data_IF_245128143236
#
_entry.id   IF_245128143236
#
_cell.length_a   1.000
_cell.length_b   1.000
_cell.length_c   1.000
_cell.angle_alpha   90.00
_cell.angle_beta   90.00
_cell.angle_gamma   90.00
#
_symmetry.space_group_name_H-M   'P 1'
#
loop_
_entity.id
_entity.type
_entity.pdbx_description
1 polymer ?
#
# COMPACT_ATOMS: atom_id res chain seq x y z
N UNK A 1 48.89 8.80 16.96
CA UNK A 1 47.28 8.58 16.45
C UNK A 1 46.77 9.49 15.48
N UNK A 2 46.65 10.69 16.08
CA UNK A 2 46.17 12.30 15.48
C UNK A 2 47.40 12.28 13.82
N UNK A 3 48.33 12.07 13.93
CA UNK A 3 49.02 11.89 12.64
C UNK A 3 48.82 11.34 11.42
N UNK A 4 48.04 10.22 11.64
CA UNK A 4 47.34 9.10 11.09
C UNK A 4 46.27 9.27 10.29
N UNK A 5 45.22 9.96 11.13
CA UNK A 5 43.96 10.62 10.64
C UNK A 5 43.93 11.83 10.01
N UNK A 6 44.94 12.52 10.38
CA UNK A 6 45.05 14.01 9.61
C UNK A 6 45.90 13.41 7.95
N UNK A 7 47.04 12.06 7.94
CA UNK A 7 47.03 11.81 6.68
C UNK A 7 46.37 11.37 5.69
N UNK A 8 45.18 10.26 6.86
CA UNK A 8 44.27 9.81 5.47
C UNK A 8 43.20 11.42 4.79
N UNK A 9 42.73 11.77 6.04
CA UNK A 9 42.26 12.98 5.54
C UNK A 9 42.61 14.04 4.39
N UNK A 10 44.17 13.82 4.15
CA UNK A 10 44.59 14.59 3.19
C UNK A 10 44.43 13.95 2.17
N UNK A 11 44.50 12.66 1.85
CA UNK A 11 45.23 11.34 0.85
C UNK A 11 43.24 11.36 0.29
N UNK A 12 42.52 11.32 1.00
CA UNK A 12 41.02 11.55 0.52
C UNK A 12 40.73 12.54 0.11
N UNK A 13 41.04 14.01 0.38
CA UNK A 13 40.52 15.51 0.02
C UNK A 13 39.80 15.22 -1.01
N UNK A 14 40.58 14.83 -2.40
CA UNK A 14 39.92 14.95 -3.41
C UNK A 14 38.79 14.20 -3.96
N UNK A 15 38.95 13.08 -3.56
CA UNK A 15 37.87 12.34 -3.53
C UNK A 15 36.80 12.66 -3.00
N UNK A 16 36.91 13.05 -1.67
CA UNK A 16 35.80 13.81 -0.83
C UNK A 16 35.01 14.69 -1.63
N UNK A 17 35.79 15.86 -2.61
CA UNK A 17 35.39 16.97 -2.92
C UNK A 17 34.60 16.21 -4.72
N UNK A 18 35.00 15.45 -4.94
CA UNK A 18 34.73 14.78 -6.19
C UNK A 18 33.28 14.14 -5.93
N UNK A 19 32.87 13.45 -5.18
CA UNK A 19 31.34 12.92 -4.41
C UNK A 19 31.11 13.93 -3.66
N UNK A 20 31.18 14.74 -3.13
CA UNK A 20 30.37 16.05 -2.57
C UNK A 20 30.02 17.04 -3.89
N UNK A 21 30.42 17.17 -4.92
CA UNK A 21 29.78 17.64 -6.03
C UNK A 21 29.13 17.13 -7.26
N UNK A 22 29.18 15.73 -7.07
CA UNK A 22 28.35 14.62 -7.79
C UNK A 22 27.00 14.71 -6.71
N UNK A 23 26.62 14.62 -5.48
CA UNK A 23 25.70 14.61 -4.91
C UNK A 23 25.28 15.98 -5.03
N UNK A 24 25.92 17.41 -5.43
CA UNK A 24 24.90 18.45 -5.28
C UNK A 24 24.78 18.74 -6.53
N UNK A 25 25.08 18.18 -7.50
CA UNK A 25 24.79 17.97 -8.99
C UNK A 25 23.62 17.27 -9.00
N UNK A 26 22.98 16.42 -7.87
CA UNK A 26 22.02 15.65 -7.98
C UNK A 26 20.80 15.32 -7.39
N UNK A 27 20.76 16.43 -6.44
CA UNK A 27 20.75 16.35 -5.00
C UNK A 27 18.72 16.39 -5.11
N UNK A 28 18.32 17.33 -6.63
CA UNK A 28 16.76 17.26 -6.80
C UNK A 28 16.22 15.30 -6.76
N UNK A 29 17.25 15.10 -7.88
CA UNK A 29 17.15 13.38 -8.57
C UNK A 29 16.25 13.12 -7.46
N UNK A 30 16.49 12.35 -6.86
CA UNK A 30 15.33 11.72 -5.89
C UNK A 30 13.58 12.11 -5.36
N UNK A 31 13.79 13.21 -4.85
CA UNK A 31 12.37 14.33 -5.03
C UNK A 31 11.49 14.16 -6.14
N UNK A 32 12.46 14.34 -7.28
CA UNK A 32 12.06 14.27 -8.11
C UNK A 32 11.53 12.93 -9.26
N UNK A 33 12.26 11.60 -9.16
CA UNK A 33 11.91 11.07 -8.90
C UNK A 33 10.55 10.21 -8.70
N UNK A 34 10.27 10.61 -7.19
CA UNK A 34 8.99 9.95 -6.34
C UNK A 34 8.08 11.05 -6.73
N UNK A 35 8.19 12.09 -7.02
CA UNK A 35 6.89 13.05 -7.40
C UNK A 35 6.87 12.37 -9.19
N UNK A 36 7.59 12.09 -9.86
CA UNK A 36 7.04 11.33 -11.24
C UNK A 36 6.36 9.97 -10.99
N UNK A 37 7.20 9.21 -10.12
CA UNK A 37 6.66 8.18 -9.68
C UNK A 37 4.86 8.04 -9.24
N UNK A 38 4.25 9.16 -8.53
CA UNK A 38 3.28 9.62 -8.22
C UNK A 38 2.34 9.45 -9.46
N UNK A 39 2.97 10.52 -10.16
CA UNK A 39 2.15 10.60 -11.95
C UNK A 39 1.65 9.88 -12.45
N UNK A 40 3.00 8.82 -12.55
CA UNK A 40 2.34 7.50 -13.44
C UNK A 40 1.92 6.98 -12.94
N UNK A 41 1.36 6.49 -11.44
CA UNK A 41 0.34 5.84 -10.34
C UNK A 41 -0.81 6.83 -11.12
N UNK A 42 -0.86 7.83 -10.74
CA UNK A 42 -2.02 8.71 -11.20
C UNK A 42 -3.01 8.27 -12.30
N UNK A 43 -1.82 8.82 -13.60
CA UNK A 43 -2.53 8.23 -14.95
C UNK A 43 -2.83 6.88 -14.87
N UNK A 44 -2.07 6.07 -14.45
CA UNK A 44 -2.63 4.45 -14.72
C UNK A 44 -4.01 4.10 -13.92
N UNK A 45 -4.24 4.97 -13.09
CA UNK A 45 -5.41 4.76 -12.39
C UNK A 45 -6.53 5.19 -13.06
N UNK A 46 -6.60 6.31 -13.73
CA UNK A 46 -7.06 7.26 -14.92
C UNK A 46 -7.18 6.42 -15.99
N UNK A 47 -5.94 6.10 -16.17
CA UNK A 47 -6.52 4.70 -17.57
C UNK A 47 -6.68 4.16 -17.19
N UNK A 48 -7.29 3.09 -16.11
CA UNK A 48 -7.64 2.02 -15.57
C UNK A 48 -8.99 2.69 -15.61
N UNK A 49 -9.58 3.61 -15.10
CA UNK A 49 -11.00 4.02 -15.21
C UNK A 49 -11.38 4.28 -16.65
N UNK A 50 -10.61 5.08 -17.59
CA UNK A 50 -11.07 5.14 -18.72
C UNK A 50 -11.48 3.89 -19.72
N UNK A 51 -10.53 3.06 -19.36
CA UNK A 51 -10.61 1.72 -20.07
C UNK A 51 -12.02 1.07 -19.55
N UNK A 52 -12.51 0.87 -18.62
CA UNK A 52 -13.52 0.57 -18.07
C UNK A 52 -14.67 1.49 -18.65
N UNK A 53 -14.91 2.66 -19.03
CA UNK A 53 -15.58 3.65 -19.46
C UNK A 53 -15.74 3.45 -20.93
N UNK A 54 -14.68 3.44 -22.09
CA UNK A 54 -14.54 2.77 -22.85
C UNK A 54 -15.12 1.17 -23.35
N UNK A 55 -14.29 0.73 -22.27
CA UNK A 55 -15.67 -0.43 -22.68
C UNK A 55 -17.32 -0.80 -22.75
N UNK A 56 -17.61 0.02 -20.95
CA UNK A 56 -19.06 0.08 -20.76
C UNK A 56 -19.46 1.45 -22.39
N UNK A 57 -19.07 1.86 -22.68
CA UNK A 57 -19.79 2.92 -24.04
C UNK A 57 -19.69 1.99 -25.37
N UNK A 58 -18.50 1.30 -25.55
CA UNK A 58 -18.68 0.41 -26.75
C UNK A 58 -19.64 -0.82 -26.62
N UNK A 59 -20.20 -1.32 -25.55
CA UNK A 59 -20.90 -2.41 -24.84
C UNK A 59 -22.32 -1.45 -25.10
N UNK A 60 -22.79 -0.65 -24.71
CA UNK A 60 -23.90 0.28 -25.11
C UNK A 60 -23.87 0.57 -26.18
N UNK A 61 -23.05 1.13 -27.32
CA UNK A 61 -22.85 1.48 -28.73
C UNK A 61 -23.50 0.15 -29.15
N UNK A 62 -23.03 -0.95 -28.81
CA UNK A 62 -23.41 -2.05 -29.98
C UNK A 62 -24.84 -2.37 -29.52
N UNK A 63 -25.31 -2.39 -28.51
CA UNK A 63 -26.91 -2.16 -28.27
C UNK A 63 -27.83 -1.36 -28.89
N UNK A 64 -27.12 -0.24 -28.96
CA UNK A 64 -28.27 1.03 -29.77
C UNK A 64 -28.18 0.98 -30.94
N UNK A 65 -27.01 0.70 -31.58
CA UNK A 65 -27.24 0.20 -33.03
C UNK A 65 -27.91 -1.09 -33.50
N UNK A 66 -28.30 -2.30 -32.65
CA UNK A 66 -29.05 -3.30 -32.99
C UNK A 66 -29.87 -3.08 -32.51
N UNK A 67 -30.68 -1.96 -32.22
CA UNK A 67 -31.94 -1.30 -31.23
C UNK A 67 -32.54 -0.72 -32.79
N UNK A 68 -31.56 0.24 -32.88
CA UNK A 68 -31.91 1.29 -34.41
C UNK A 68 -31.97 0.52 -35.24
N UNK A 69 -31.16 -0.37 -35.66
CA UNK A 69 -31.24 -1.41 -37.38
C UNK A 69 -32.75 -2.27 -36.76
N UNK A 70 -32.75 -2.88 -35.79
CA UNK A 70 -34.00 -3.57 -35.49
C UNK A 70 -34.91 -2.96 -35.56
N UNK A 71 -35.17 -1.65 -35.43
CA UNK A 71 -36.36 -0.72 -35.51
C UNK A 71 -37.10 0.20 -37.32
N UNK A 72 -35.53 0.70 -37.49
CA UNK A 72 -35.46 0.79 -39.03
C UNK A 72 -35.89 -0.28 -39.98
N UNK A 73 -35.35 -1.18 -39.53
CA UNK A 73 -35.59 -2.49 -40.52
C UNK A 73 -36.99 -3.46 -40.53
N UNK A 74 -37.49 -3.06 -39.21
CA UNK A 74 -38.95 -3.62 -39.23
C UNK A 74 -39.99 -3.36 -39.96
N UNK A 75 -40.01 -4.06 -41.24
CA UNK A 75 -41.39 -3.80 -42.26
C UNK A 75 -42.47 -4.36 -41.31
N UNK A 76 -42.69 -5.23 -40.70
CA UNK A 76 -43.97 -5.86 -40.38
C UNK A 76 -44.25 -4.40 -39.08
N UNK A 77 -43.60 -3.72 -38.45
CA UNK A 77 -44.15 -2.64 -37.42
C UNK A 77 -44.08 -1.38 -38.15
N UNK A 78 -43.62 -0.83 -39.41
CA UNK A 78 -43.98 -0.24 -40.12
C UNK A 78 -45.32 0.08 -40.95
N UNK A 79 -45.93 -1.78 -41.29
CA UNK A 79 -46.81 -1.77 -41.95
C UNK A 79 -47.87 -1.70 -40.82
N UNK A 80 -48.21 -2.49 -39.59
CA UNK A 80 -48.50 -2.25 -38.54
C UNK A 80 -49.02 -0.39 -38.38
N UNK A 81 -48.27 -0.10 -38.29
CA UNK A 81 -48.38 1.94 -37.74
C UNK A 81 -48.83 2.60 -38.91
N UNK A 82 -48.64 1.38 -40.57
CA UNK A 82 -49.16 2.37 -41.49
C UNK A 82 -50.48 2.90 -41.84
N UNK A 83 -50.98 0.70 -41.20
CA UNK A 83 -52.34 0.14 -41.33
C UNK A 83 -53.60 1.29 -39.78
N UNK A 84 -53.17 1.48 -39.11
CA UNK A 84 -53.38 1.91 -37.81
C UNK A 84 -53.57 3.54 -38.00
N UNK A 85 -52.66 3.82 -39.27
CA UNK A 85 -52.68 5.51 -39.40
C UNK A 85 -51.78 6.53 -38.13
N UNK A 86 -50.95 5.37 -37.67
CA UNK A 86 -49.83 5.96 -36.80
C UNK A 86 -48.21 5.94 -37.53
N UNK A 87 -47.99 6.30 -38.46
CA UNK A 87 -47.43 6.03 -39.38
C UNK A 87 -45.50 7.50 -38.37
N UNK A 88 -46.44 8.42 -38.20
CA UNK A 88 -45.57 9.29 -37.54
C UNK A 88 -44.63 9.13 -36.68
N UNK A 89 -45.20 8.51 -35.32
CA UNK A 89 -44.70 7.78 -34.05
C UNK A 89 -43.93 6.95 -34.79
N UNK A 90 -43.90 5.74 -35.70
CA UNK A 90 -42.78 5.04 -35.88
C UNK A 90 -41.65 5.64 -36.52
N UNK A 91 -41.84 6.82 -37.36
CA UNK A 91 -40.99 7.98 -37.33
C UNK A 91 -40.05 8.52 -36.51
N UNK A 92 -41.19 8.87 -35.49
CA UNK A 92 -40.24 9.69 -34.54
C UNK A 92 -39.75 8.59 -33.64
N UNK A 93 -39.77 7.57 -33.45
CA UNK A 93 -39.26 6.06 -33.04
C UNK A 93 -38.07 6.16 -33.20
N UNK A 94 -37.98 6.14 -34.39
CA UNK A 94 -36.88 5.49 -35.24
C UNK A 94 -35.69 6.91 -35.41
N UNK A 95 -35.96 7.97 -35.09
CA UNK A 95 -35.40 9.03 -35.07
C UNK A 95 -34.80 9.24 -33.66
N UNK A 96 -35.58 8.74 -32.72
CA UNK A 96 -35.20 8.78 -31.39
C UNK A 96 -34.12 8.00 -31.23
N UNK A 97 -34.14 6.49 -31.51
CA UNK A 97 -32.93 5.68 -31.35
C UNK A 97 -32.03 6.06 -32.43
N UNK A 98 -31.57 6.68 -33.54
CA UNK A 98 -30.88 7.03 -34.11
C UNK A 98 -30.38 8.05 -33.09
N UNK A 99 -31.07 9.08 -33.08
CA UNK A 99 -29.72 10.08 -31.84
C UNK A 99 -29.35 9.66 -30.96
N UNK A 100 -29.91 8.55 -29.95
CA UNK A 100 -29.58 7.68 -28.79
C UNK A 100 -28.51 6.90 -29.12
N UNK A 101 -28.49 6.29 -30.20
CA UNK A 101 -26.92 5.73 -30.55
C UNK A 101 -25.45 6.92 -31.57
N UNK A 102 -26.19 7.77 -31.98
CA UNK A 102 -25.10 8.30 -32.19
C UNK A 102 -24.75 9.54 -30.92
N UNK A 103 -25.29 9.66 -29.92
CA UNK A 103 -25.06 10.24 -28.65
C UNK A 103 -23.82 9.59 -28.12
N UNK A 104 -24.46 8.05 -27.91
CA UNK A 104 -23.47 7.04 -27.66
C UNK A 104 -22.03 7.13 -28.35
N UNK A 105 -21.97 6.77 -29.48
CA UNK A 105 -20.95 6.92 -30.45
C UNK A 105 -20.50 8.27 -30.35
N UNK A 106 -20.47 9.47 -30.25
CA UNK A 106 -19.97 10.84 -29.79
C UNK A 106 -18.95 10.31 -28.57
N UNK A 107 -19.88 10.10 -27.49
CA UNK A 107 -19.50 9.36 -26.30
C UNK A 107 -18.15 8.60 -26.54
N UNK A 108 -18.37 7.33 -26.57
CA UNK A 108 -17.28 6.71 -26.98
C UNK A 108 -16.22 6.95 -27.80
N UNK A 109 -15.92 7.99 -28.82
CA UNK A 109 -14.87 8.54 -29.75
C UNK A 109 -14.35 9.87 -28.66
N UNK A 110 -15.14 10.62 -28.31
CA UNK A 110 -14.89 11.73 -26.88
C UNK A 110 -13.93 10.90 -26.00
N UNK A 111 -14.12 9.20 -25.37
CA UNK A 111 -13.36 8.58 -24.25
C UNK A 111 -12.53 8.15 -24.41
N UNK A 112 -12.18 7.50 -26.00
CA UNK A 112 -10.97 6.59 -27.01
C UNK A 112 -9.95 7.74 -27.01
N UNK A 113 -10.54 9.28 -27.40
CA UNK A 113 -9.32 10.35 -27.49
C UNK A 113 -8.76 10.80 -26.13
N UNK A 114 -9.25 10.64 -24.69
CA UNK A 114 -9.03 10.92 -23.83
C UNK A 114 -8.25 9.61 -23.03
N UNK A 115 -8.99 8.20 -23.47
CA UNK A 115 -7.69 7.27 -23.21
C UNK A 115 -6.56 7.49 -24.22
N UNK A 116 -6.43 7.77 -25.53
CA UNK A 116 -5.27 7.78 -26.04
C UNK A 116 -4.39 9.42 -25.87
N UNK A 117 -4.89 9.99 -25.52
CA UNK A 117 -3.92 11.07 -24.84
C UNK A 117 -3.36 10.69 -23.44
N UNK A 118 -4.11 10.02 -22.56
CA UNK A 118 -3.72 9.18 -20.78
C UNK A 118 -2.51 8.30 -21.05
N UNK A 119 -2.62 7.58 -22.43
CA UNK A 119 -1.59 6.60 -22.52
C UNK A 119 -0.21 7.18 -23.11
N UNK A 120 -0.44 8.37 -24.23
CA UNK A 120 0.74 8.79 -24.33
C UNK A 120 1.47 9.77 -23.49
N UNK A 121 0.68 10.65 -22.47
CA UNK A 121 1.28 10.81 -21.06
C UNK A 121 2.00 10.01 -20.42
N UNK A 122 1.27 8.63 -20.24
CA UNK A 122 1.67 7.70 -19.54
C UNK A 122 3.33 7.35 -19.99
N UNK A 123 3.30 7.55 -21.38
CA UNK A 123 4.41 6.74 -21.79
C UNK A 123 5.07 7.53 -21.82
N UNK A 124 5.61 9.24 -22.01
CA UNK A 124 6.18 10.20 -21.72
C UNK A 124 6.55 10.40 -20.56
N UNK A 125 5.88 10.29 -19.15
CA UNK A 125 6.03 9.87 -18.12
C UNK A 125 7.28 8.91 -17.50
N UNK A 126 6.85 7.80 -18.54
CA UNK A 126 7.36 6.70 -17.75
C UNK A 126 8.49 6.86 -18.51
N UNK A 127 9.15 7.36 -19.88
CA UNK A 127 10.45 8.16 -20.80
C UNK A 127 10.87 8.95 -19.39
N UNK A 128 10.56 10.14 -19.33
CA UNK A 128 11.22 10.64 -18.03
C UNK A 128 11.53 10.14 -16.64
N UNK A 129 10.79 9.51 -16.34
CA UNK A 129 11.63 8.46 -15.20
C UNK A 129 12.22 7.86 -15.21
N UNK A 130 13.29 7.14 -16.60
CA UNK A 130 13.94 6.50 -16.84
C UNK A 130 15.72 7.30 -16.83
N UNK A 131 15.49 8.91 -16.97
CA UNK A 131 16.29 9.67 -16.95
C UNK A 131 16.52 10.12 -15.28
N UNK A 132 15.70 9.72 -14.39
CA UNK A 132 15.59 10.49 -13.48
C UNK A 132 16.14 9.13 -12.08
N UNK A 133 15.23 8.33 -12.99
CA UNK A 133 16.28 6.85 -11.98
C UNK A 133 17.98 6.56 -12.18
N UNK A 134 18.41 7.12 -13.32
CA UNK A 134 19.78 7.30 -13.56
C UNK A 134 20.38 8.14 -12.81
N UNK A 135 19.51 9.42 -12.64
CA UNK A 135 20.37 10.52 -11.95
C UNK A 135 20.58 9.95 -10.03
N UNK A 136 18.99 9.53 -10.13
CA UNK A 136 19.06 8.94 -8.68
C UNK A 136 19.88 8.00 -8.14
N UNK A 137 20.24 6.76 -8.99
CA UNK A 137 21.20 5.89 -9.13
C UNK A 137 22.39 6.44 -9.36
N UNK A 138 22.74 7.25 -9.11
CA UNK A 138 24.53 8.24 -9.49
C UNK A 138 24.62 9.30 -8.33
N UNK A 139 23.27 9.76 -8.03
CA UNK A 139 23.06 9.77 -6.48
C UNK A 139 23.33 8.91 -5.64
N UNK A 140 22.81 7.92 -5.81
CA UNK A 140 22.97 6.67 -4.30
C UNK A 140 24.27 6.51 -4.29
N UNK A 141 24.60 6.25 -5.49
CA UNK A 141 26.46 5.26 -5.62
C UNK A 141 27.11 6.37 -4.94
N UNK A 142 27.44 8.19 -5.31
CA UNK A 142 27.63 9.04 -5.11
C UNK A 142 27.72 8.38 -3.25
N UNK A 143 26.29 8.56 -2.79
CA UNK A 143 26.71 8.70 -1.19
C UNK A 143 27.06 7.22 -0.56
N UNK A 144 27.06 6.40 -1.00
CA UNK A 144 27.05 5.12 -0.62
C UNK A 144 28.99 5.57 -0.91
N UNK A 145 29.94 6.15 -1.93
CA UNK A 145 31.03 5.80 -1.43
C UNK A 145 31.89 6.80 -0.96
N UNK A 146 30.65 7.98 -0.66
CA UNK A 146 31.23 8.84 0.49
C UNK A 146 30.72 8.09 1.86
N UNK A 147 29.81 7.50 2.39
CA UNK A 147 29.46 6.62 3.47
C UNK A 147 30.82 6.21 3.76
N UNK A 148 31.20 4.93 2.40
CA UNK A 148 32.68 4.38 3.19
C UNK A 148 33.63 4.97 3.07
N UNK A 149 34.15 6.19 2.33
CA UNK A 149 34.80 6.98 2.75
C UNK A 149 35.19 7.48 4.09
N UNK A 150 34.11 7.97 4.40
CA UNK A 150 34.20 8.47 6.14
C UNK A 150 34.72 6.83 6.60
N UNK A 151 33.49 6.29 6.83
CA UNK A 151 33.97 4.96 7.68
C UNK A 151 34.98 4.31 7.63
N UNK A 152 35.87 4.32 6.39
CA UNK A 152 37.27 3.93 6.62
C UNK A 152 38.12 5.21 7.32
N UNK A 153 37.73 6.07 7.01
CA UNK A 153 38.97 7.10 8.06
C UNK A 153 38.02 7.83 9.44
N UNK A 154 36.81 7.97 9.62
CA UNK A 154 36.41 7.86 11.07
C UNK A 154 35.85 6.73 11.69
N UNK A 155 36.54 5.53 11.61
CA UNK A 155 36.45 4.53 11.80
C UNK A 155 37.27 4.18 12.95
N UNK A 156 36.03 4.33 14.41
CA UNK A 156 37.11 4.48 15.97
C UNK A 156 36.89 5.69 16.24
N UNK A 157 37.33 6.21 17.54
CA UNK A 157 37.86 7.57 18.45
C UNK A 157 38.21 8.24 17.86
N UNK A 158 38.30 9.17 17.66
CA UNK A 158 38.43 10.40 16.57
C UNK A 158 39.82 11.34 17.68
N UNK A 159 40.93 11.48 18.11
CA UNK A 159 41.33 11.82 19.25
C UNK A 159 41.25 13.11 18.62
N UNK A 160 41.54 14.45 19.40
CA UNK A 160 41.33 15.65 19.64
C UNK A 160 39.86 16.12 18.19
N UNK A 161 39.06 15.50 18.11
CA UNK A 161 37.78 15.64 17.35
C UNK A 161 36.58 15.31 18.41
N UNK A 162 36.79 15.88 19.65
CA UNK A 162 35.32 15.44 20.51
C UNK A 162 34.19 15.63 20.15
N UNK A 163 33.96 16.49 19.35
CA UNK A 163 32.56 17.05 18.32
C UNK A 163 32.08 15.71 17.49
N UNK A 164 33.08 15.40 16.78
CA UNK A 164 32.81 14.72 15.82
C UNK A 164 32.73 13.02 16.49
N UNK A 165 33.04 12.41 17.39
CA UNK A 165 32.37 11.61 18.26
C UNK A 165 31.26 11.23 19.26
N UNK A 166 30.75 12.88 19.07
CA UNK A 166 29.57 13.16 19.58
C UNK A 166 28.40 12.96 18.42
N UNK A 167 28.82 13.26 17.47
CA UNK A 167 27.41 13.70 16.36
C UNK A 167 27.73 11.85 15.93
N UNK A 168 29.12 10.91 16.42
CA UNK A 168 28.66 9.58 15.27
C UNK A 168 28.09 8.70 16.66
N UNK A 169 28.04 9.34 18.11
CA UNK A 169 27.21 8.58 19.14
C UNK A 169 25.85 9.05 18.74
N UNK A 170 25.27 10.00 18.23
CA UNK A 170 24.18 10.74 18.28
C UNK A 170 23.34 10.31 17.04
N UNK A 171 24.25 9.95 16.00
CA UNK A 171 23.45 9.09 14.41
C UNK A 171 23.59 7.65 14.73
N UNK A 172 23.93 7.09 15.83
CA UNK A 172 24.16 6.08 15.93
C UNK A 172 22.83 5.16 17.14
N UNK A 173 22.64 6.06 17.82
CA UNK A 173 21.07 6.25 18.92
C UNK A 173 20.20 6.47 18.13
N UNK A 174 20.04 7.75 16.66
CA UNK A 174 18.65 7.59 16.04
C UNK A 174 18.73 6.98 15.54
N UNK A 175 19.58 5.84 14.92
CA UNK A 175 19.56 4.89 13.84
C UNK A 175 19.25 3.74 14.49
N UNK A 176 19.56 3.52 15.92
CA UNK A 176 19.07 2.28 16.79
C UNK A 176 17.77 2.48 17.20
N UNK A 177 17.48 3.63 17.60
CA UNK A 177 15.45 3.84 17.74
C UNK A 177 14.85 3.80 16.61
N UNK A 178 15.17 4.08 15.71
CA UNK A 178 14.60 4.02 14.29
C UNK A 178 14.54 2.67 13.80
N UNK A 179 15.46 1.44 13.77
CA UNK A 179 15.72 0.28 13.68
C UNK A 179 14.78 -0.35 14.65
N UNK A 180 14.92 -0.18 16.08
CA UNK A 180 14.17 -0.28 16.86
C UNK A 180 12.09 -0.54 16.65
N UNK A 181 11.85 1.05 16.40
CA UNK A 181 10.40 1.15 16.33
C UNK A 181 10.12 0.04 14.65
N UNK A 182 11.17 0.17 13.94
CA UNK A 182 10.84 -0.39 12.59
C UNK A 182 10.46 -1.75 12.26
N UNK A 183 11.21 -2.66 13.33
CA UNK A 183 11.22 -3.86 13.69
C UNK A 183 9.30 -4.22 14.52
N UNK A 184 9.60 -3.30 15.42
CA UNK A 184 7.98 -3.16 16.10
C UNK A 184 6.99 -2.89 15.37
N UNK A 185 7.23 -1.93 14.04
CA UNK A 185 6.11 -1.63 13.04
C UNK A 185 6.18 -2.70 12.38
N UNK A 186 7.08 -3.03 11.55
CA UNK A 186 6.70 -4.72 10.77
C UNK A 186 6.28 -5.90 11.55
N UNK A 187 6.54 -6.30 12.99
CA UNK A 187 5.57 -6.80 13.77
C UNK A 187 4.47 -6.72 13.63
N UNK A 188 4.01 -5.98 14.15
CA UNK A 188 2.59 -5.23 14.42
C UNK A 188 1.79 -5.61 12.66
N UNK A 189 2.57 -5.26 11.82
CA UNK A 189 1.99 -5.25 10.66
C UNK A 189 2.01 -6.96 9.86
N UNK A 190 2.42 -8.03 10.26
CA UNK A 190 2.43 -8.71 10.20
C UNK A 190 1.16 -9.60 11.15
N UNK A 191 1.48 -9.14 11.92
CA UNK A 191 0.18 -9.52 13.17
C UNK A 191 -1.31 -8.96 12.33
N UNK A 192 -1.02 -7.65 11.86
CA UNK A 192 -2.17 -7.28 10.93
C UNK A 192 -3.16 -8.07 9.76
N UNK A 193 -2.12 -8.67 9.66
CA UNK A 193 -2.25 -9.82 8.26
C UNK A 193 -2.93 -10.88 8.78
N UNK A 194 -2.23 -11.46 9.88
CA UNK A 194 -3.00 -12.75 10.42
C UNK A 194 -4.30 -12.66 11.04
N UNK A 195 -4.46 -11.72 11.98
CA UNK A 195 -5.37 -11.39 12.13
C UNK A 195 -6.80 -10.79 11.65
N UNK A 196 -5.99 -10.56 10.29
CA UNK A 196 -7.50 -9.90 8.93
C UNK A 196 -8.19 -11.50 8.55
N UNK A 197 -6.82 -12.08 8.52
CA UNK A 197 -7.56 -13.59 7.68
C UNK A 197 -8.21 -14.30 8.94
N UNK A 198 -7.42 -14.54 10.49
CA UNK A 198 -8.12 -15.07 11.26
C UNK A 198 -9.92 -14.53 11.51
N UNK A 199 -9.90 -13.14 11.09
CA UNK A 199 -11.27 -12.83 11.28
C UNK A 199 -12.39 -13.53 10.02
N UNK A 200 -11.67 -13.45 8.94
CA UNK A 200 -12.21 -14.17 7.62
C UNK A 200 -12.63 -15.35 7.87
N UNK A 201 -11.78 -16.18 8.67
CA UNK A 201 -11.88 -17.46 9.04
C UNK A 201 -13.65 -17.67 10.28
N UNK A 202 -13.22 -16.76 11.04
CA UNK A 202 -14.40 -16.84 12.33
C UNK A 202 -15.61 -16.66 11.27
N UNK A 203 -15.38 -15.62 10.22
CA UNK A 203 -17.15 -14.97 9.80
C UNK A 203 -17.28 -16.38 9.11
N UNK A 204 -16.59 -16.93 8.21
CA UNK A 204 -16.88 -18.32 7.75
C UNK A 204 -17.30 -19.79 8.82
N UNK A 205 -16.96 -19.63 9.79
CA UNK A 205 -17.04 -20.45 10.87
C UNK A 205 -18.61 -20.15 11.18
N UNK A 206 -18.62 -18.57 11.38
CA UNK A 206 -20.32 -18.02 11.69
C UNK A 206 -21.57 -18.50 10.45
N UNK A 207 -20.94 -18.19 9.21
CA UNK A 207 -21.66 -18.71 8.53
C UNK A 207 -22.02 -20.00 7.75
N UNK A 208 -20.98 -20.79 8.42
CA UNK A 208 -21.51 -22.21 8.56
C UNK A 208 -22.37 -22.65 9.79
N UNK A 209 -22.70 -22.08 10.97
CA UNK A 209 -23.53 -21.91 11.95
C UNK A 209 -24.44 -21.78 12.00
N UNK A 210 -24.91 -20.49 10.77
CA UNK A 210 -26.55 -20.54 10.63
C UNK A 210 -26.91 -21.49 9.42
N UNK A 211 -25.98 -21.72 8.57
CA UNK A 211 -26.27 -22.89 7.42
C UNK A 211 -26.88 -24.55 8.63
N UNK A 212 -25.90 -24.50 9.87
CA UNK A 212 -26.53 -25.60 10.44
C UNK A 212 -27.55 -25.37 11.40
N UNK A 213 -28.00 -23.95 11.68
CA UNK A 213 -28.85 -23.78 12.35
C UNK A 213 -30.66 -23.54 11.43
N UNK A 214 -30.37 -23.50 10.25
CA UNK A 214 -31.32 -23.34 9.45
C UNK A 214 -31.78 -24.91 8.79
N UNK A 215 -30.68 -25.99 8.85
CA UNK A 215 -31.13 -27.02 8.26
C UNK A 215 -31.27 -27.90 9.83
N UNK A 216 -30.94 -27.38 10.85
CA UNK A 216 -31.50 -27.42 12.32
C UNK A 216 -33.02 -27.44 12.20
N UNK A 217 -33.35 -26.27 11.98
CA UNK A 217 -34.78 -26.05 12.08
C UNK A 217 -35.61 -26.48 10.88
N UNK A 218 -35.31 -27.00 9.66
CA UNK A 218 -35.83 -27.82 8.85
C UNK A 218 -35.62 -29.16 9.50
N UNK A 219 -35.26 -29.80 10.45
CA UNK A 219 -35.04 -30.71 10.87
C UNK A 219 -36.28 -31.30 11.64
N UNK A 220 -36.48 -30.07 12.35
CA UNK A 220 -37.39 -30.05 13.71
C UNK A 220 -39.13 -30.02 13.19
N UNK A 221 -39.06 -29.49 11.82
CA UNK A 221 -40.23 -29.83 11.14
C UNK A 221 -40.41 -31.01 10.22
N UNK A 222 -40.10 -31.80 10.56
CA UNK A 222 -40.37 -33.50 9.90
C UNK A 222 -38.98 -33.63 8.58
N UNK A 223 -37.72 -32.58 8.94
CA UNK A 223 -36.71 -33.15 8.14
C UNK A 223 -36.25 -35.07 7.75
N UNK A 224 -35.98 -35.14 7.32
CA UNK A 224 -35.39 -36.63 6.73
C UNK A 224 -33.57 -36.45 7.27
N UNK A 225 -33.28 -38.03 7.14
CA UNK A 225 -31.47 -38.03 7.45
C UNK A 225 -30.42 -37.06 6.19
N UNK A 226 -31.39 -36.67 5.43
CA UNK A 226 -30.38 -35.36 4.35
C UNK A 226 -30.54 -34.43 5.11
N UNK A 227 -31.31 -33.93 6.03
CA UNK A 227 -31.34 -32.50 6.89
C UNK A 227 -29.88 -32.67 7.60
N UNK A 228 -29.99 -34.01 8.66
CA UNK A 228 -29.28 -34.10 9.37
C UNK A 228 -27.38 -34.02 9.00
N UNK A 229 -27.29 -34.79 7.27
CA UNK A 229 -26.32 -35.04 7.17
C UNK A 229 -25.80 -33.46 6.50
N UNK A 230 -26.19 -32.74 6.33
CA UNK A 230 -25.74 -31.13 5.78
C UNK A 230 -25.94 -30.40 6.92
N UNK A 231 -26.63 -30.10 8.29
CA UNK A 231 -26.42 -29.96 9.35
C UNK A 231 -25.07 -30.44 10.10
N UNK A 232 -24.85 -31.52 10.30
CA UNK A 232 -22.94 -32.08 10.40
C UNK A 232 -22.06 -31.61 9.60
N UNK A 233 -22.01 -31.55 8.50
CA UNK A 233 -21.55 -31.19 7.45
C UNK A 233 -21.16 -29.61 7.78
N UNK A 234 -22.27 -28.52 7.69
CA UNK A 234 -21.69 -27.09 8.14
C UNK A 234 -21.26 -26.86 9.85
N UNK A 235 -21.35 -28.15 10.86
CA UNK A 235 -21.00 -27.84 11.84
C UNK A 235 -19.36 -28.13 11.76
N UNK A 236 -18.84 -29.22 11.02
CA UNK A 236 -17.38 -29.39 10.94
C UNK A 236 -17.00 -28.64 10.22
N UNK A 237 -17.52 -27.72 9.25
CA UNK A 237 -17.05 -26.70 8.20
C UNK A 237 -17.09 -25.90 9.27
N UNK A 238 -17.78 -25.16 10.19
CA UNK A 238 -17.90 -24.15 11.04
C UNK A 238 -16.75 -24.75 12.19
N UNK A 239 -16.30 -25.48 12.85
CA UNK A 239 -14.97 -26.16 13.59
C UNK A 239 -14.03 -26.16 12.67
N UNK A 240 -13.55 -26.11 11.54
CA UNK A 240 -12.03 -26.00 11.16
C UNK A 240 -12.35 -25.30 10.82
N UNK A 241 -12.95 -23.95 10.37
CA UNK A 241 -12.99 -22.35 10.19
C UNK A 241 -12.53 -21.69 11.08
N UNK A 242 -12.89 -22.80 12.63
CA UNK A 242 -13.01 -21.84 14.30
C UNK A 242 -11.75 -22.26 14.38
N UNK A 243 -11.02 -23.56 14.37
CA UNK A 243 -9.76 -23.95 14.28
C UNK A 243 -8.91 -23.35 13.52
N UNK A 244 -9.05 -22.86 12.20
CA UNK A 244 -8.09 -22.04 11.40
C UNK A 244 -7.77 -21.03 12.16
N UNK A 245 -8.50 -20.06 12.38
CA UNK A 245 -8.84 -18.75 13.24
C UNK A 245 -7.88 -18.70 14.53
N UNK A 246 -8.10 -20.08 15.45
CA UNK A 246 -7.30 -19.76 16.33
C UNK A 246 -5.73 -20.24 16.29
N UNK A 247 -5.30 -21.22 14.99
CA UNK A 247 -3.87 -21.31 14.14
C UNK A 247 -3.24 -20.09 14.30
N UNK A 248 -3.75 -19.01 13.83
CA UNK A 248 -3.62 -17.54 12.73
C UNK A 248 -3.33 -16.34 14.01
N UNK A 249 -4.27 -16.40 15.24
CA UNK A 249 -3.78 -15.94 16.20
C UNK A 249 -3.12 -16.58 16.65
N UNK A 250 -2.75 -17.59 17.52
CA UNK A 250 -1.12 -18.43 17.96
C UNK A 250 -0.39 -17.45 17.25
N UNK A 251 -0.20 -17.51 15.99
CA UNK A 251 1.13 -16.99 15.04
C UNK A 251 1.18 -15.62 15.04
N UNK A 252 0.12 -14.53 14.99
CA UNK A 252 -0.33 -12.87 15.47
C UNK A 252 0.65 -12.79 16.69
N UNK A 253 0.01 -13.89 18.05
CA UNK A 253 0.78 -13.78 19.39
C UNK A 253 2.39 -13.85 19.19
N UNK A 254 2.82 -14.56 18.26
CA UNK A 254 4.45 -14.60 18.46
C UNK A 254 4.96 -13.63 18.12
N UNK A 255 4.07 -12.94 17.11
CA UNK A 255 4.79 -11.49 16.26
C UNK A 255 4.97 -10.02 17.42
N UNK A 256 3.77 -9.83 18.05
CA UNK A 256 3.29 -9.07 18.78
C UNK A 256 2.59 -9.47 20.29
N UNK A 257 3.05 -9.38 21.79
CA UNK A 257 2.82 -9.90 22.64
C UNK A 257 1.48 -8.87 22.86
N UNK A 258 1.29 -8.15 22.42
CA UNK A 258 -0.28 -7.34 22.59
C UNK A 258 -1.49 -8.20 22.26
N UNK A 259 -1.26 -8.81 21.42
CA UNK A 259 -2.67 -10.09 21.09
C UNK A 259 -2.93 -11.25 22.21
N UNK A 260 -4.08 -11.38 22.98
CA UNK A 260 -3.88 -11.98 24.13
C UNK A 260 -4.74 -13.20 23.05
N UNK A 261 -5.43 -14.32 24.14
CA UNK A 261 -5.85 -15.43 24.02
C UNK A 261 -7.36 -15.43 23.64
N UNK A 262 -7.62 -16.11 22.51
CA UNK A 262 -9.20 -16.52 21.86
C UNK A 262 -10.36 -16.99 23.24
N UNK A 263 -11.29 -16.41 23.65
CA UNK A 263 -12.66 -17.48 24.11
C UNK A 263 -12.73 -18.60 23.83
N UNK A 264 -12.79 -19.59 24.60
CA UNK A 264 -13.14 -21.03 24.16
C UNK A 264 -14.07 -20.98 23.29
N UNK A 265 -14.04 -21.99 21.98
CA UNK A 265 -15.03 -22.13 21.91
C UNK A 265 -15.72 -23.73 21.64
N UNK A 266 -16.65 -24.42 22.11
CA UNK A 266 -16.59 -25.50 21.86
C UNK A 266 -18.06 -25.28 20.56
N UNK A 267 -17.83 -26.43 19.56
CA UNK A 267 -18.99 -26.65 18.96
C UNK A 267 -19.11 -28.00 19.29
N UNK A 268 -20.54 -27.80 19.55
CA UNK A 268 -21.05 -29.74 19.85
C UNK A 268 -21.48 -30.78 18.65
N UNK A 269 -20.83 -31.44 18.21
CA UNK A 269 -21.43 -32.20 17.10
C UNK A 269 -22.28 -33.55 17.60
N UNK A 270 -22.94 -33.71 18.94
CA UNK A 270 -23.80 -34.55 19.56
C UNK A 270 -22.56 -35.93 19.11
N UNK A 271 -23.31 -36.48 20.44
CA UNK A 271 -22.71 -37.69 20.50
C UNK A 271 -22.72 -38.96 19.41
N UNK A 272 -22.18 -39.30 18.83
CA UNK A 272 -21.99 -40.26 17.86
C UNK A 272 -22.25 -41.68 18.86
N UNK A 273 -23.10 -42.02 20.18
CA UNK A 273 -23.14 -43.18 20.63
C UNK A 273 -24.64 -43.27 21.52
N UNK A 274 -25.45 -42.33 20.62
CA UNK A 274 -26.55 -42.34 21.91
C UNK A 274 -28.19 -42.53 20.85
N UNK A 275 -28.29 -42.33 19.73
CA UNK A 275 -29.26 -42.04 19.12
C UNK A 275 -30.35 -43.89 19.56
N UNK A 276 -30.33 -43.95 19.66
CA UNK A 276 -31.40 -44.92 19.88
C UNK A 276 -32.87 -45.21 20.44
N UNK A 277 -32.51 -44.41 21.58
CA UNK A 277 -33.89 -44.86 22.41
C UNK A 277 -34.95 -43.56 23.38
N UNK A 278 -34.41 -41.97 22.98
CA UNK A 278 -35.90 -41.89 23.13
C UNK A 278 -36.27 -40.21 21.72
N UNK A 279 -37.82 -40.55 21.16
CA UNK A 279 -38.23 -39.45 20.96
C UNK A 279 -37.47 -38.34 19.94
N UNK A 280 -37.62 -38.36 18.74
CA UNK A 280 -38.38 -36.69 17.33
C UNK A 280 -38.37 -35.60 17.75
N UNK A 281 -38.47 -35.29 18.64
CA UNK A 281 -38.96 -33.93 18.83
C UNK A 281 -37.92 -32.76 20.35
N UNK A 282 -37.75 -33.71 21.05
CA UNK A 282 -37.37 -33.11 22.32
C UNK A 282 -35.47 -33.31 22.46
N UNK A 283 -35.23 -34.58 22.00
CA UNK A 283 -33.28 -34.44 21.36
C UNK A 283 -33.18 -33.45 20.66
N UNK A 284 -34.15 -33.15 18.98
CA UNK A 284 -33.79 -32.10 18.10
C UNK A 284 -33.57 -30.96 18.69
N UNK A 285 -34.78 -30.31 19.43
CA UNK A 285 -34.79 -29.23 19.96
C UNK A 285 -34.02 -28.61 20.84
N UNK A 286 -33.11 -29.78 21.70
CA UNK A 286 -32.58 -29.81 22.73
C UNK A 286 -30.81 -29.15 21.77
N UNK A 287 -31.00 -30.10 20.52
CA UNK A 287 -29.30 -29.94 19.83
C UNK A 287 -29.71 -28.24 19.25
N UNK A 288 -30.58 -28.52 18.65
CA UNK A 288 -30.79 -26.81 18.39
C UNK A 288 -30.41 -25.68 19.08
N UNK A 289 -30.85 -25.97 20.08
CA UNK A 289 -30.60 -25.08 21.75
C UNK A 289 -28.98 -24.92 21.46
N UNK A 290 -28.19 -26.38 21.48
CA UNK A 290 -27.14 -26.05 21.39
C UNK A 290 -26.23 -25.84 20.43
N UNK A 291 -26.49 -25.66 19.19
CA UNK A 291 -25.69 -25.11 17.86
C UNK A 291 -25.84 -23.42 18.30
N UNK A 292 -27.12 -23.18 18.98
CA UNK A 292 -27.71 -21.47 19.21
C UNK A 292 -26.19 -21.31 20.64
N UNK A 293 -25.92 -22.31 21.16
CA UNK A 293 -24.95 -21.68 22.16
C UNK A 293 -23.58 -21.72 21.65
N UNK A 294 -23.21 -22.75 20.78
CA UNK A 294 -21.85 -22.49 19.79
C UNK A 294 -21.71 -21.40 19.15
N UNK A 295 -22.71 -21.14 18.39
CA UNK A 295 -22.74 -19.64 17.32
C UNK A 295 -22.84 -18.90 18.24
N UNK A 296 -23.11 -18.83 19.54
CA UNK A 296 -22.81 -17.72 20.30
C UNK A 296 -21.70 -17.50 20.92
N UNK A 297 -20.78 -18.38 21.30
CA UNK A 297 -19.48 -18.61 21.46
C UNK A 297 -18.67 -18.29 20.39
N UNK A 298 -18.98 -18.67 18.93
CA UNK A 298 -17.90 -18.25 18.13
C UNK A 298 -18.29 -16.40 17.68
N UNK A 299 -19.49 -16.32 17.78
CA UNK A 299 -19.59 -14.89 17.98
C UNK A 299 -18.62 -13.49 18.92
N UNK A 300 -18.81 -14.15 19.80
CA UNK A 300 -18.45 -13.74 21.00
C UNK A 300 -16.32 -13.28 20.72
N UNK A 301 -16.45 -14.84 20.29
CA UNK A 301 -14.88 -15.06 19.71
C UNK A 301 -14.88 -13.97 18.59
N UNK A 302 -15.40 -13.84 17.62
CA UNK A 302 -15.52 -12.86 16.79
C UNK A 302 -15.04 -11.29 16.47
N UNK A 303 -15.82 -11.23 18.57
CA UNK A 303 -15.92 -9.76 18.73
C UNK A 303 -14.80 -9.42 19.47
N UNK A 304 -13.99 -10.39 19.87
CA UNK A 304 -12.62 -10.65 20.66
C UNK A 304 -11.90 -10.06 19.46
N UNK A 305 -11.35 -11.24 18.38
CA UNK A 305 -10.67 -10.85 18.02
C UNK A 305 -10.66 -9.66 17.05
N UNK A 306 -12.18 -8.93 16.73
CA UNK A 306 -12.05 -7.81 16.16
C UNK A 306 -11.53 -6.60 17.18
N UNK A 307 -11.65 -6.83 18.18
CA UNK A 307 -11.07 -6.43 19.03
C UNK A 307 -9.38 -6.13 19.02
N UNK A 308 -9.04 -7.00 19.04
CA UNK A 308 -7.44 -7.33 18.87
C UNK A 308 -6.95 -6.74 17.61
N UNK A 309 -7.94 -6.94 16.55
CA UNK A 309 -7.20 -6.31 15.35
C UNK A 309 -7.39 -4.91 14.95
N UNK A 310 -8.49 -3.97 15.35
CA UNK A 310 -8.35 -2.78 15.61
C UNK A 310 -7.54 -2.23 16.62
N UNK A 311 -7.19 -3.05 18.01
CA UNK A 311 -6.17 -2.07 19.14
C UNK A 311 -4.69 -2.46 17.91
N UNK A 312 -4.42 -3.34 17.25
CA UNK A 312 -3.19 -4.15 16.57
C UNK A 312 -2.89 -2.96 15.45
N UNK A 313 -4.03 -2.61 14.98
CA UNK A 313 -4.52 -1.37 13.64
C UNK A 313 -3.46 0.04 14.36
N UNK A 314 -4.54 -0.02 15.27
CA UNK A 314 -3.80 1.47 16.10
C UNK A 314 -2.75 2.11 16.32
N UNK A 315 -1.89 0.59 17.11
CA UNK A 315 -0.08 0.40 17.19
C UNK A 315 0.61 0.42 15.94
N UNK A 316 -0.07 -0.08 15.26
CA UNK A 316 0.94 0.51 13.78
C UNK A 316 0.78 1.60 13.35
N UNK A 317 -0.01 2.44 13.44
CA UNK A 317 -0.07 3.42 12.94
C UNK A 317 0.53 4.51 13.44
N UNK A 318 0.32 4.54 15.12
CA UNK A 318 1.29 4.91 16.48
C UNK A 318 2.66 5.09 16.09
N UNK A 319 3.24 3.50 15.35
CA UNK A 319 4.40 3.14 15.46
C UNK A 319 5.00 4.11 13.55
N UNK A 320 4.01 3.63 12.91
CA UNK A 320 4.08 4.64 11.89
C UNK A 320 4.53 5.57 11.50
N UNK A 321 4.06 6.91 12.90
CA UNK A 321 4.15 8.01 13.31
C UNK A 321 4.85 8.41 13.68
N UNK A 322 5.59 7.60 14.52
CA UNK A 322 6.96 7.40 15.54
C UNK A 322 8.06 7.30 14.04
N UNK A 323 8.06 6.54 13.32
CA UNK A 323 9.54 6.08 12.61
C UNK A 323 9.23 7.72 11.42
N UNK A 324 8.31 7.95 11.08
CA UNK A 324 8.28 9.37 10.30
C UNK A 324 9.29 10.01 11.35
N UNK A 325 9.06 10.55 12.55
CA UNK A 325 9.59 11.64 13.75
C UNK A 325 10.86 11.05 13.65
N UNK A 326 11.16 9.44 13.71
CA UNK A 326 12.37 9.02 14.14
C UNK A 326 13.48 9.00 12.49
N UNK A 327 12.80 8.95 11.76
CA UNK A 327 13.28 9.12 10.23
C UNK A 327 13.77 10.33 10.24
N UNK A 328 13.02 11.46 10.22
CA UNK A 328 13.69 12.96 10.38
C UNK A 328 14.87 12.88 11.12
N UNK A 329 14.39 12.61 12.36
CA UNK A 329 16.02 12.56 13.52
C UNK A 329 17.13 12.04 12.40
N UNK A 330 16.61 10.77 12.23
CA UNK A 330 17.81 10.34 11.57
C UNK A 330 18.91 10.62 10.54
N UNK A 331 17.70 11.16 9.80
CA UNK A 331 18.34 12.18 8.36
C UNK A 331 19.26 13.36 8.88
N UNK A 332 18.09 13.83 10.43
CA UNK A 332 19.15 15.22 10.88
C UNK A 332 20.11 14.96 11.51
N UNK A 333 20.81 14.22 12.33
CA UNK A 333 21.93 13.86 12.79
C UNK A 333 22.94 13.05 11.97
N UNK A 334 22.67 12.46 10.63
CA UNK A 334 23.22 12.00 9.64
C UNK A 334 24.19 13.45 8.76
N UNK A 335 23.05 13.83 8.30
CA UNK A 335 23.58 15.37 7.95
C UNK A 335 24.49 16.14 8.58
N UNK A 336 24.31 16.20 10.28
CA UNK A 336 24.92 17.15 11.01
C UNK A 336 26.40 16.50 11.42
N UNK A 337 26.52 15.11 11.49
CA UNK A 337 27.63 14.54 11.24
C UNK A 337 28.61 14.45 10.11
N UNK A 338 27.72 14.21 8.83
CA UNK A 338 28.36 14.63 7.63
C UNK A 338 29.21 16.12 7.30
N UNK A 339 28.10 17.00 7.90
CA UNK A 339 28.88 17.98 7.62
C UNK A 339 30.26 18.54 9.00
N UNK A 340 30.20 17.62 10.18
CA UNK A 340 30.90 17.92 10.80
C UNK A 340 32.66 17.13 10.20
N UNK A 341 32.65 16.17 9.95
CA UNK A 341 33.23 15.64 8.71
C UNK A 341 33.81 16.57 7.98
N UNK A 342 32.71 16.74 6.79
CA UNK A 342 33.34 17.89 5.61
C UNK A 342 34.61 19.46 6.45
N UNK A 343 34.01 19.25 7.39
CA UNK A 343 34.93 20.44 7.93
C UNK A 343 35.91 20.57 9.03
N UNK A 344 36.27 19.41 9.04
CA UNK A 344 37.08 18.73 9.29
C UNK A 344 38.34 18.44 7.79
N UNK A 345 37.80 18.18 7.14
CA UNK A 345 38.70 17.76 5.81
C UNK A 345 38.64 19.05 5.02
N UNK A 346 38.24 20.10 5.56
CA UNK A 346 38.53 21.84 4.82
C UNK A 346 40.03 22.75 5.99
N UNK A 347 39.81 21.79 7.10
CA UNK A 347 40.51 22.07 7.87
C UNK A 347 41.64 21.74 7.75
N UNK A 348 41.47 20.78 7.89
CA UNK A 348 43.00 19.35 7.65
C UNK A 348 43.73 19.69 6.34
N UNK A 349 42.74 20.01 5.37
CA UNK A 349 43.53 19.68 3.73
C UNK A 349 43.45 21.02 3.03
N UNK A 350 42.63 22.13 3.55
CA UNK A 350 42.83 23.70 3.56
C UNK A 350 44.21 24.31 4.14
N UNK A 351 44.47 23.63 5.13
CA UNK A 351 45.63 24.50 6.30
C UNK A 351 47.03 24.10 5.58
N UNK A 352 47.59 23.12 4.60
CA UNK A 352 48.78 22.79 4.05
C UNK A 352 49.36 23.88 3.37
N UNK A 353 48.47 25.01 2.96
CA UNK A 353 49.09 25.50 2.06
C UNK A 353 49.70 27.43 2.62
N UNK A 354 49.88 27.45 3.82
CA UNK A 354 49.45 28.84 3.99
C UNK A 354 51.32 29.12 4.31
N UNK A 355 51.71 29.17 3.15
CA UNK A 355 53.49 29.54 3.28
C UNK A 355 53.56 30.75 2.51
N UNK A 356 53.28 32.37 3.56
CA UNK A 356 53.66 33.53 3.74
C UNK A 356 54.09 33.72 2.23
N UNK A 357 53.38 34.69 1.57
CA UNK A 357 53.21 35.30 -0.05
C UNK A 357 52.86 36.78 0.33
N UNK A 358 53.57 37.81 0.77
CA UNK A 358 53.70 38.96 0.94
C UNK A 358 53.18 39.63 -0.46
N UNK A 359 51.62 39.95 -0.76
CA UNK A 359 51.47 41.21 -2.03
C UNK A 359 50.66 42.14 -1.45
N UNK A 360 51.09 43.86 -0.98
CA UNK A 360 50.64 44.55 -1.07
C UNK A 360 49.45 44.60 -2.14
N UNK A 361 48.50 44.87 -1.58
CA UNK A 361 47.08 45.26 -2.59
C UNK A 361 46.79 46.61 -2.62
N UNK A 362 47.64 47.47 -3.55
CA UNK A 362 46.68 48.93 -3.98
C UNK A 362 46.31 48.48 -4.77
N UNK A 363 45.20 49.16 -5.19
CA UNK A 363 43.83 50.61 -6.25
C UNK A 363 42.94 49.16 -6.75
N UNK A 364 42.04 49.53 -6.21
CA UNK A 364 40.96 50.02 -6.95
C UNK A 364 40.44 49.77 -8.01
N UNK A 365 39.01 49.19 -8.50
CA UNK A 365 38.84 49.46 -9.51
C UNK A 365 37.35 49.25 -9.95
N UNK A 366 36.48 49.61 -9.99
CA UNK A 366 34.87 49.71 -10.22
C UNK A 366 34.11 49.27 -11.32
N UNK A 367 32.79 48.43 -11.55
CA UNK A 367 32.20 48.81 -13.04
C UNK A 367 30.53 47.73 -12.13
N UNK A 368 29.91 48.66 -11.70
CA UNK A 368 28.58 48.28 -12.21
C UNK A 368 27.47 47.22 -12.79
N UNK A 369 26.50 47.40 -12.41
CA UNK A 369 25.15 46.44 -12.35
C UNK A 369 24.47 46.52 -13.74
N UNK A 370 23.92 45.38 -14.51
CA UNK A 370 22.98 45.47 -15.49
C UNK A 370 21.42 45.30 -14.99
N UNK A 371 20.87 46.14 -15.70
CA UNK A 371 19.52 46.44 -15.33
C UNK A 371 18.51 45.28 -16.62
N UNK A 372 17.91 44.72 -15.96
CA UNK A 372 17.29 43.71 -16.84
C UNK A 372 15.71 44.61 -17.47
N UNK A 373 15.35 44.80 -18.63
CA UNK A 373 14.18 45.47 -18.85
C UNK A 373 13.32 44.34 -19.62
N UNK A 374 12.15 44.38 -18.78
CA UNK A 374 10.58 44.23 -19.63
C UNK A 374 10.66 42.75 -20.67
#
# INVERSE_FOLDING_TARGET
MSSDLESKIRQAAVRNRELLAVLADTDNAIPDLTQQRRLIADLDHQLQQSDKNVRALDARRKKELKDHEKYRDSVMRRFVHKAVGKRDKFDEKAAREEREYFDVLQEEHREKEVNGNLRRQLDDAREASRSLEAEATRHDKAQCALDSLYDSIFAGPTPNHPDEDAREREAEDARREYHDARGKAEAEQHAIRLLTDAARRMADSLRSMDDALSHSRMDMFGGGTMSDMMERSALQRAESAAQEARMLVMQAQRMTPYVGDLPAVSINHGSLMGDVLFDNIFSDMAFHDEIKRSRASVDRCAQVLGRFLQETRARHQELTWQLKSLGERLESTRTALQKERERLFEQIAGGGGGGEVDVKGTAASSATPIDLKQ
#
